data_IF_364430673931
#
_entry.id   IF_364430673931
#
_cell.length_a   1.000
_cell.length_b   1.000
_cell.length_c   1.000
_cell.angle_alpha   90.00
_cell.angle_beta   90.00
_cell.angle_gamma   90.00
#
_symmetry.space_group_name_H-M   'P 1'
#
loop_
_entity.id
_entity.type
_entity.pdbx_description
1 polymer ?
#
# COMPACT_ATOMS: atom_id res chain seq x y z
N UNK A 1 -23.32 -11.52 1.35
CA UNK A 1 -23.14 -10.26 0.25
C UNK A 1 -21.91 -9.70 0.17
N UNK A 2 -21.44 -8.76 0.99
CA UNK A 2 -19.71 -8.57 1.17
C UNK A 2 -18.55 -9.50 1.01
N UNK A 3 -19.27 -10.70 0.98
CA UNK A 3 -17.92 -11.84 0.97
C UNK A 3 -18.00 -12.57 -0.72
N UNK A 4 -19.31 -12.59 -1.03
CA UNK A 4 -19.29 -13.05 -2.31
C UNK A 4 -18.86 -11.74 -3.33
N UNK A 5 -19.11 -10.53 -3.25
CA UNK A 5 -18.50 -8.94 -4.04
C UNK A 5 -16.76 -9.91 -3.97
N UNK A 6 -16.20 -9.71 -2.74
CA UNK A 6 -14.72 -10.16 -2.51
C UNK A 6 -14.05 -11.52 -3.50
N UNK A 7 -14.85 -12.11 -2.99
CA UNK A 7 -14.51 -13.70 -4.06
C UNK A 7 -14.74 -13.67 -5.38
N UNK A 8 -15.99 -13.15 -5.99
CA UNK A 8 -16.07 -12.67 -7.37
C UNK A 8 -15.25 -11.49 -7.88
N UNK A 9 -14.53 -11.08 -7.08
CA UNK A 9 -13.79 -9.72 -7.72
C UNK A 9 -12.35 -10.20 -8.65
N UNK A 10 -12.54 -9.36 -9.52
CA UNK A 10 -10.77 -9.08 -10.33
C UNK A 10 -10.91 -7.44 -10.69
N UNK A 11 -9.47 -7.42 -11.16
CA UNK A 11 -9.19 -6.31 -11.10
C UNK A 11 -9.63 -5.35 -11.87
N UNK A 12 -10.25 -4.06 -12.07
CA UNK A 12 -11.31 -3.10 -13.28
C UNK A 12 -12.69 -3.38 -13.35
N UNK A 13 -13.28 -4.92 -12.67
CA UNK A 13 -14.67 -5.15 -13.25
C UNK A 13 -15.44 -3.88 -13.01
N UNK A 14 -15.18 -3.15 -11.96
CA UNK A 14 -16.50 -2.30 -11.34
C UNK A 14 -16.28 -0.36 -12.01
N UNK A 15 -14.94 -0.87 -12.90
CA UNK A 15 -14.69 0.25 -13.38
C UNK A 15 -15.31 0.80 -14.57
N UNK A 16 -15.38 1.95 -15.04
CA UNK A 16 -15.87 2.24 -16.38
C UNK A 16 -15.38 3.71 -16.43
N UNK A 17 -14.44 3.41 -17.93
CA UNK A 17 -13.64 4.71 -17.97
C UNK A 17 -13.63 4.87 -19.51
N UNK A 18 -13.95 5.78 -20.36
CA UNK A 18 -13.63 5.97 -22.23
C UNK A 18 -12.42 5.28 -22.50
N UNK A 19 -11.58 5.35 -21.86
CA UNK A 19 -10.09 4.68 -22.36
C UNK A 19 -10.19 3.19 -21.90
N UNK A 20 -9.63 2.33 -23.20
CA UNK A 20 -9.09 0.84 -22.68
C UNK A 20 -7.96 1.07 -21.73
N UNK A 21 -8.03 0.99 -20.26
CA UNK A 21 -7.12 0.64 -18.96
C UNK A 21 -6.21 -1.11 -19.09
N UNK A 22 -5.33 -1.00 -19.15
CA UNK A 22 -4.84 -2.61 -18.72
C UNK A 22 -5.17 -2.31 -17.07
N UNK A 23 -5.48 -3.39 -16.92
CA UNK A 23 -6.11 -3.66 -15.49
C UNK A 23 -4.33 -4.90 -14.92
N UNK A 24 -4.08 -4.60 -13.38
CA UNK A 24 -3.25 -6.13 -13.61
C UNK A 24 -3.93 -7.11 -13.05
N UNK A 25 -3.54 -8.42 -13.47
CA UNK A 25 -4.37 -9.40 -13.33
C UNK A 25 -4.41 -9.87 -11.91
N UNK A 26 -3.58 -9.36 -10.67
CA UNK A 26 -3.91 -9.36 -8.95
C UNK A 26 -3.61 -8.04 -8.49
N UNK A 27 -4.97 -8.00 -7.51
CA UNK A 27 -4.52 -7.16 -6.45
C UNK A 27 -3.53 -7.34 -5.29
N UNK A 28 -2.52 -6.61 -4.98
CA UNK A 28 -1.46 -7.23 -4.12
C UNK A 28 -1.56 -5.48 -3.08
N UNK A 29 -2.09 -5.78 -2.01
CA UNK A 29 -2.34 -4.94 -0.73
C UNK A 29 -0.71 -5.44 0.19
N UNK A 30 -0.24 -4.34 0.29
CA UNK A 30 1.17 -4.42 1.14
C UNK A 30 0.88 -3.77 2.34
N UNK A 31 1.18 -4.93 3.49
CA UNK A 31 0.71 -4.50 4.93
C UNK A 31 2.65 -3.57 5.32
N UNK A 32 2.86 -2.44 6.38
CA UNK A 32 3.51 -1.70 6.81
C UNK A 32 3.10 -1.38 7.99
N UNK A 33 4.36 -1.03 8.87
CA UNK A 33 4.20 -0.82 10.16
C UNK A 33 5.07 -1.68 10.73
N UNK A 34 5.10 -1.18 12.44
CA UNK A 34 6.46 -1.78 13.33
C UNK A 34 6.60 -3.13 13.34
N UNK A 35 7.29 -3.49 13.83
CA UNK A 35 7.67 -4.86 14.06
C UNK A 35 6.92 -5.29 15.40
N UNK A 36 6.05 -6.10 15.25
CA UNK A 36 5.05 -6.76 16.32
C UNK A 36 3.57 -6.14 16.42
N UNK A 37 3.09 -5.15 15.50
CA UNK A 37 1.94 -4.79 15.27
C UNK A 37 0.66 -5.15 14.78
N UNK A 38 1.01 -6.60 14.45
CA UNK A 38 0.07 -7.74 14.17
C UNK A 38 -0.23 -7.71 12.93
N UNK A 39 0.64 -7.40 11.72
CA UNK A 39 0.27 -7.87 10.11
C UNK A 39 0.63 -8.76 10.45
N UNK A 40 1.50 -9.91 10.63
CA UNK A 40 0.98 -11.68 10.42
C UNK A 40 -0.25 -12.15 10.65
N UNK A 41 -0.99 -11.50 11.89
CA UNK A 41 -1.88 -11.78 12.39
C UNK A 41 -3.19 -11.39 11.77
N UNK A 42 -3.16 -10.31 11.60
CA UNK A 42 -3.79 -9.24 10.32
C UNK A 42 -4.12 -10.56 8.96
N UNK A 43 -3.27 -11.05 8.27
CA UNK A 43 -3.44 -11.98 7.21
C UNK A 43 -3.93 -13.22 7.37
N UNK A 44 -3.91 -13.54 8.49
CA UNK A 44 -5.08 -14.68 9.00
C UNK A 44 -6.45 -14.63 9.41
N UNK A 45 -6.45 -13.34 10.17
CA UNK A 45 -7.75 -12.50 10.36
C UNK A 45 -8.39 -12.56 9.39
N UNK A 46 -7.86 -11.58 7.90
CA UNK A 46 -8.49 -11.37 6.80
C UNK A 46 -8.85 -12.77 5.87
N UNK A 47 -7.83 -13.62 5.72
CA UNK A 47 -8.23 -15.13 5.07
C UNK A 47 -9.59 -15.42 6.09
N UNK A 48 -9.32 -15.08 6.87
CA UNK A 48 -10.43 -16.13 7.83
C UNK A 48 -12.14 -15.27 7.66
N UNK A 49 -12.11 -14.09 7.40
CA UNK A 49 -13.44 -12.97 7.19
C UNK A 49 -13.57 -13.40 5.68
N UNK A 50 -12.62 -13.56 4.76
CA UNK A 50 -12.77 -14.06 3.44
C UNK A 50 -13.45 -15.30 3.09
N UNK A 51 -12.61 -16.07 3.79
CA UNK A 51 -13.13 -17.16 3.49
C UNK A 51 -14.34 -18.47 4.13
N UNK A 52 -14.34 -17.43 5.27
CA UNK A 52 -15.74 -18.07 6.20
C UNK A 52 -14.99 -19.07 7.45
N UNK A 53 -13.57 -20.07 7.21
CA UNK A 53 -12.95 -20.77 7.83
C UNK A 53 -11.33 -20.05 7.47
N UNK A 54 -10.89 -20.93 8.71
CA UNK A 54 -9.18 -20.83 8.50
C UNK A 54 -8.93 -22.49 8.85
N UNK A 55 -8.36 -23.11 8.29
CA UNK A 55 -7.55 -24.79 8.63
C UNK A 55 -5.97 -23.95 9.57
N UNK A 56 -5.51 -24.67 10.53
CA UNK A 56 -4.62 -24.13 11.31
C UNK A 56 -3.31 -24.77 10.13
N UNK A 57 -3.11 -25.41 9.19
CA UNK A 57 -2.20 -25.06 7.99
C UNK A 57 -2.05 -24.48 7.08
N UNK A 58 -2.93 -23.22 7.32
CA UNK A 58 -3.63 -22.35 6.47
C UNK A 58 -2.85 -20.87 6.92
N UNK A 59 -2.32 -20.99 8.42
CA UNK A 59 -2.22 -19.84 9.00
C UNK A 59 -0.73 -19.59 8.70
N UNK A 60 -0.49 -18.24 9.04
CA UNK A 60 0.97 -18.06 8.49
C UNK A 60 2.14 -18.15 9.95
N UNK A 61 2.61 -18.39 10.37
CA UNK A 61 3.27 -18.55 11.06
C UNK A 61 3.97 -17.09 11.77
N UNK A 62 3.31 -16.72 13.28
CA UNK A 62 3.29 -15.15 13.61
C UNK A 62 4.59 -15.54 14.98
N UNK A 63 5.26 -14.61 14.83
CA UNK A 63 6.22 -14.30 15.70
C UNK A 63 5.65 -14.49 17.21
N UNK A 64 6.30 -15.37 17.77
CA UNK A 64 6.02 -14.82 19.34
C UNK A 64 6.67 -13.93 19.97
N UNK A 65 6.62 -13.18 20.62
CA UNK A 65 7.04 -10.96 21.08
C UNK A 65 8.62 -11.68 21.97
N UNK A 66 8.61 -12.96 21.82
CA UNK A 66 10.28 -12.93 23.05
C UNK A 66 11.81 -13.05 21.91
N UNK A 67 11.43 -12.81 20.55
CA UNK A 67 12.26 -12.61 19.96
C UNK A 67 12.85 -11.06 19.23
N UNK A 68 13.89 -10.61 19.81
CA UNK A 68 14.45 -9.33 19.42
C UNK A 68 14.90 -9.05 18.51
N UNK A 69 14.66 -8.47 17.43
CA UNK A 69 14.45 -8.88 15.82
C UNK A 69 13.84 -8.83 14.65
N UNK A 70 12.70 -9.43 15.36
CA UNK A 70 11.50 -9.55 14.40
C UNK A 70 11.83 -10.56 12.94
N UNK A 71 10.65 -11.51 13.12
CA UNK A 71 10.81 -12.54 12.12
C UNK A 71 10.45 -12.33 11.01
N UNK A 72 9.90 -11.48 10.47
CA UNK A 72 9.93 -11.22 8.93
C UNK A 72 10.96 -10.49 8.52
N UNK A 73 12.14 -11.02 7.87
CA UNK A 73 13.06 -10.81 7.31
C UNK A 73 12.82 -11.01 5.70
N UNK A 74 12.07 -11.58 5.18
CA UNK A 74 11.83 -11.64 4.01
C UNK A 74 10.01 -11.06 3.80
N UNK A 75 9.61 -10.89 2.62
CA UNK A 75 8.76 -10.43 2.32
C UNK A 75 7.77 -11.43 2.12
N UNK A 76 6.49 -11.69 2.88
CA UNK A 76 5.55 -13.37 2.46
C UNK A 76 4.60 -12.87 1.82
N UNK A 77 4.07 -13.13 0.72
CA UNK A 77 2.95 -13.03 0.12
C UNK A 77 1.99 -14.52 0.49
N UNK A 78 0.77 -13.88 0.54
CA UNK A 78 -0.80 -14.96 1.40
C UNK A 78 -1.60 -14.46 0.53
N UNK A 79 -2.79 -15.45 -0.32
CA UNK A 79 -3.60 -15.54 -1.07
C UNK A 79 -4.84 -15.23 -0.13
N UNK A 80 -6.14 -14.45 -0.71
CA UNK A 80 -7.54 -14.07 -0.21
C UNK A 80 -8.25 -14.87 -0.67
N UNK A 81 -8.09 -14.75 -2.09
CA UNK A 81 -9.00 -15.22 -3.27
C UNK A 81 -8.23 -15.61 -4.42
N UNK A 82 -8.96 -15.66 -5.86
CA UNK A 82 -8.46 -15.94 -6.62
C UNK A 82 -7.08 -14.75 -6.90
N UNK A 83 -7.65 -13.83 -7.07
CA UNK A 83 -7.33 -12.26 -7.74
C UNK A 83 -6.73 -11.72 -6.74
N UNK A 84 -6.88 -11.72 -5.09
CA UNK A 84 -6.39 -10.79 -4.30
C UNK A 84 -5.55 -11.49 -3.48
N UNK A 85 -4.21 -11.06 -3.24
CA UNK A 85 -3.09 -11.22 -2.42
C UNK A 85 -2.87 -10.38 -1.45
N UNK A 86 -2.12 -10.38 0.02
CA UNK A 86 -1.71 -9.73 0.86
C UNK A 86 -0.09 -10.01 1.08
N UNK A 87 0.60 -8.84 1.06
CA UNK A 87 2.03 -9.31 1.24
C UNK A 87 2.80 -8.45 2.96
N UNK A 88 2.79 -9.65 3.32
CA UNK A 88 3.66 -9.01 4.71
C UNK A 88 5.01 -8.71 4.94
N UNK A 89 5.18 -7.41 5.02
CA UNK A 89 6.67 -6.46 4.64
C UNK A 89 7.43 -6.91 5.92
N UNK A 90 8.52 -6.60 6.04
CA UNK A 90 8.92 -6.07 7.61
C UNK A 90 8.68 -5.64 7.88
N UNK A 91 8.93 -5.32 9.59
CA UNK A 91 8.50 -3.97 10.50
C UNK A 91 9.53 -2.95 10.02
N UNK A 92 8.85 -1.49 10.45
CA UNK A 92 9.43 -0.49 10.15
C UNK A 92 9.88 0.09 11.53
N UNK A 93 10.99 -0.21 11.56
CA UNK A 93 11.41 1.01 12.50
C UNK A 93 11.75 2.78 12.94
N UNK A 94 11.55 3.16 11.74
CA UNK A 94 11.64 4.35 11.72
C UNK A 94 11.13 4.82 10.82
N UNK A 95 9.59 5.09 10.33
CA UNK A 95 8.62 5.63 9.26
C UNK A 95 9.33 6.85 8.79
N UNK A 96 9.47 7.75 9.41
CA UNK A 96 10.13 8.88 9.30
C UNK A 96 11.61 9.18 8.61
N UNK A 97 12.41 7.83 8.42
CA UNK A 97 13.88 7.82 7.64
C UNK A 97 13.76 7.83 6.03
N UNK A 98 14.61 8.60 5.50
CA UNK A 98 14.34 8.76 3.83
C UNK A 98 14.75 7.35 3.69
N UNK A 99 15.71 6.48 3.76
CA UNK A 99 15.97 4.88 3.74
C UNK A 99 14.78 4.27 3.86
N UNK A 100 13.70 4.39 4.82
CA UNK A 100 12.82 3.50 4.50
C UNK A 100 11.44 3.82 3.78
N UNK A 101 11.70 5.22 3.26
CA UNK A 101 11.05 5.84 2.16
C UNK A 101 11.18 5.27 0.61
N UNK A 102 12.62 4.81 0.51
CA UNK A 102 13.24 4.26 -0.32
C UNK A 102 13.11 3.06 -0.50
N UNK A 103 13.24 2.51 0.49
CA UNK A 103 13.03 0.55 0.38
C UNK A 103 11.05 0.67 0.38
N UNK A 104 10.18 1.28 1.33
CA UNK A 104 9.03 1.41 0.64
C UNK A 104 8.72 1.66 -0.90
N UNK A 105 9.17 2.09 -1.51
CA UNK A 105 9.20 2.38 -2.83
C UNK A 105 9.49 1.75 -3.58
N UNK A 106 10.35 0.80 -3.50
CA UNK A 106 11.06 -0.69 -4.10
C UNK A 106 10.22 -1.77 -3.93
N UNK A 107 9.41 -1.52 -3.17
CA UNK A 107 8.60 -2.36 -2.61
C UNK A 107 7.18 -2.34 -2.99
N UNK A 108 6.90 -1.27 -3.35
CA UNK A 108 5.46 -0.68 -4.19
C UNK A 108 5.39 -0.87 -5.53
N UNK A 109 6.43 -0.57 -6.00
CA UNK A 109 6.78 -1.02 -7.22
C UNK A 109 7.12 -2.22 -7.87
N UNK A 110 7.29 -3.28 -6.84
CA UNK A 110 7.84 -4.94 -7.39
C UNK A 110 9.54 -5.00 -7.72
N UNK A 111 10.14 -3.75 -7.35
CA UNK A 111 11.35 -3.79 -7.15
C UNK A 111 12.20 -4.58 -6.56
N UNK A 112 11.78 -4.58 -4.82
CA UNK A 112 11.86 -5.96 -4.02
C UNK A 112 11.77 -7.35 -4.36
N UNK A 113 12.42 -8.18 -4.46
CA UNK A 113 12.03 -9.68 -4.68
C UNK A 113 11.23 -10.22 -3.32
N UNK A 114 10.54 -11.45 -3.36
CA UNK A 114 10.51 -12.21 -1.95
C UNK A 114 11.59 -12.77 -1.34
N UNK A 115 12.70 -13.30 -2.29
CA UNK A 115 13.91 -13.95 -1.39
C UNK A 115 14.72 -12.66 -1.28
N UNK A 116 14.21 -11.46 -1.04
CA UNK A 116 15.45 -10.70 -1.00
C UNK A 116 15.44 -10.42 0.63
N UNK A 117 16.38 -9.91 1.58
CA UNK A 117 16.25 -9.80 2.82
C UNK A 117 16.21 -7.89 3.06
N UNK A 118 15.15 -7.64 3.34
CA UNK A 118 15.13 -6.27 3.72
C UNK A 118 15.54 -5.90 4.76
N UNK A 119 16.87 -4.80 4.81
CA UNK A 119 18.01 -4.67 5.96
C UNK A 119 17.88 -2.95 6.11
N UNK A 120 17.80 -2.46 7.63
CA UNK A 120 17.41 -1.30 7.94
C UNK A 120 18.55 -1.26 8.21
N UNK A 121 19.42 0.33 8.13
CA UNK A 121 21.04 0.82 8.19
C UNK A 121 21.32 0.82 9.83
N UNK A 122 22.18 0.57 9.85
CA UNK A 122 22.93 -0.05 11.22
C UNK A 122 22.20 -1.21 11.79
N UNK A 123 21.93 -2.10 11.37
CA UNK A 123 21.60 -3.94 11.58
C UNK A 123 22.91 -4.20 11.08
N UNK A 124 23.50 -4.74 12.08
CA UNK A 124 24.89 -6.36 11.53
C UNK A 124 24.11 -6.82 10.38
N UNK A 125 24.80 -6.67 9.51
CA UNK A 125 24.37 -7.59 7.90
C UNK A 125 25.04 -9.59 8.72
N UNK A 126 23.93 -9.88 8.61
CA UNK A 126 23.74 -11.46 8.44
C UNK A 126 23.24 -11.56 6.75
N UNK A 127 24.84 -12.05 6.43
CA UNK A 127 25.11 -12.38 4.91
C UNK A 127 24.22 -13.93 5.10
N UNK A 128 23.22 -13.90 4.76
CA UNK A 128 22.90 -15.16 4.07
C UNK A 128 23.56 -15.28 2.45
N UNK A 129 24.12 -16.24 2.19
CA UNK A 129 24.14 -16.60 1.00
C UNK A 129 23.63 -17.33 0.08
N UNK A 130 22.20 -16.04 -0.11
CA UNK A 130 21.14 -16.52 -1.70
C UNK A 130 21.92 -16.83 -2.87
N UNK A 131 21.67 -17.76 -3.49
CA UNK A 131 22.47 -17.54 -4.85
C UNK A 131 22.02 -16.73 -5.70
N UNK A 132 22.82 -15.94 -6.62
CA UNK A 132 21.98 -14.61 -7.53
C UNK A 132 21.08 -14.91 -8.48
N UNK A 133 21.12 -16.12 -8.46
CA UNK A 133 20.05 -17.17 -9.48
C UNK A 133 18.85 -16.70 -9.19
N UNK A 134 18.11 -16.08 -8.11
CA UNK A 134 16.52 -16.09 -7.91
C UNK A 134 15.89 -14.78 -7.38
N UNK A 135 16.74 -13.43 -7.84
CA UNK A 135 16.33 -12.13 -8.27
C UNK A 135 14.90 -12.16 -8.95
N UNK A 136 14.07 -12.94 -8.81
CA UNK A 136 12.75 -12.73 -9.47
C UNK A 136 12.19 -10.97 -8.64
N UNK A 137 11.78 -9.92 -9.48
CA UNK A 137 10.91 -8.86 -8.95
C UNK A 137 9.68 -8.98 -8.08
N UNK A 138 9.57 -8.57 -7.70
CA UNK A 138 8.75 -8.64 -6.46
C UNK A 138 7.07 -8.04 -7.10
N UNK A 139 5.71 -8.71 -7.05
CA UNK A 139 4.82 -7.95 -7.13
C UNK A 139 4.67 -6.40 -7.27
N UNK A 140 4.36 -5.19 -7.54
CA UNK A 140 3.93 -4.19 -7.14
C UNK A 140 2.68 -4.21 -6.70
N UNK A 141 2.54 -3.57 -5.35
CA UNK A 141 1.76 -2.66 -4.24
C UNK A 141 0.38 -2.07 -5.10
N UNK A 142 -0.50 -2.56 -5.40
CA UNK A 142 -1.35 -1.37 -5.59
C UNK A 142 -2.41 -0.92 -4.43
N UNK A 143 -2.41 -1.55 -3.45
CA UNK A 143 -2.59 -0.93 -2.02
C UNK A 143 -1.74 -0.55 -1.21
N UNK A 144 -1.77 0.07 -0.20
CA UNK A 144 -0.69 0.12 1.11
C UNK A 144 -1.97 0.15 2.51
N UNK A 145 -1.15 -0.66 3.10
CA UNK A 145 -2.27 -0.70 4.46
C UNK A 145 -1.61 -0.51 5.45
N UNK A 146 -1.36 0.46 5.92
CA UNK A 146 -0.75 0.84 7.95
C UNK A 146 -1.22 0.43 8.76
N UNK A 147 -0.33 -1.21 9.50
CA UNK A 147 -0.95 -1.28 10.74
C UNK A 147 -0.56 -1.02 11.89
N UNK A 148 -1.35 -0.40 12.90
CA UNK A 148 -0.48 0.16 14.24
C UNK A 148 -1.24 -0.87 14.84
N UNK A 149 -0.50 -0.66 16.47
CA UNK A 149 -1.01 -1.37 17.44
C UNK A 149 -1.41 -0.48 18.83
N UNK A 150 -2.10 -0.95 19.51
CA UNK A 150 -3.56 0.11 20.26
C UNK A 150 -2.40 0.41 21.41
N UNK A 151 -1.90 -1.16 21.46
CA UNK A 151 -0.73 -1.18 22.88
C UNK A 151 0.38 -1.21 22.87
N UNK A 152 1.07 -0.17 21.57
CA UNK A 152 2.30 0.21 21.69
C UNK A 152 2.24 1.86 21.94
N UNK A 153 3.34 1.94 22.34
CA UNK A 153 3.58 3.80 22.19
C UNK A 153 3.15 4.24 21.04
N UNK A 154 2.43 5.21 21.28
CA UNK A 154 1.97 6.17 20.38
C UNK A 154 3.06 7.52 19.72
N UNK A 155 3.57 7.81 21.01
CA UNK A 155 3.81 8.77 20.58
C UNK A 155 5.19 9.07 19.58
N UNK A 156 5.94 7.92 20.00
CA UNK A 156 7.30 8.01 18.92
C UNK A 156 6.82 7.51 17.16
N UNK A 157 5.51 7.04 16.90
CA UNK A 157 5.41 6.33 15.73
C UNK A 157 5.13 7.50 14.68
N UNK A 158 4.75 8.82 15.46
CA UNK A 158 4.12 10.17 14.35
C UNK A 158 4.78 10.84 13.89
N UNK A 159 6.40 11.14 14.25
CA UNK A 159 7.27 11.62 13.74
C UNK A 159 7.57 11.75 12.41
N UNK A 160 6.59 11.80 11.24
CA UNK A 160 6.91 11.88 10.43
C UNK A 160 6.06 10.72 9.38
N UNK A 161 5.17 10.52 9.79
CA UNK A 161 3.68 10.19 9.98
C UNK A 161 2.91 10.77 8.46
N UNK A 162 3.40 12.01 8.66
CA UNK A 162 2.71 13.02 7.32
C UNK A 162 3.11 12.97 6.21
N UNK A 163 5.08 13.38 6.18
CA UNK A 163 5.31 12.69 5.18
C UNK A 163 5.88 11.03 4.41
N UNK A 164 5.15 10.14 5.22
CA UNK A 164 5.21 8.80 4.77
C UNK A 164 3.76 9.15 3.88
N UNK A 165 2.76 9.49 4.64
CA UNK A 165 1.11 9.18 3.94
C UNK A 165 1.15 10.71 2.58
N UNK A 166 2.45 11.70 2.62
CA UNK A 166 1.91 12.50 1.59
C UNK A 166 3.06 12.21 0.63
N UNK A 167 3.67 11.05 0.67
CA UNK A 167 5.06 10.58 -0.49
C UNK A 167 4.12 9.28 -0.87
N UNK A 168 3.12 8.48 0.02
CA UNK A 168 2.11 7.50 -0.69
C UNK A 168 1.54 7.67 -1.75
N UNK A 169 0.66 8.94 -0.97
CA UNK A 169 -0.45 9.58 -1.87
C UNK A 169 0.01 10.08 -3.10
N UNK A 170 1.09 10.74 -3.52
CA UNK A 170 1.72 11.17 -4.60
C UNK A 170 2.25 10.10 -5.31
N UNK A 171 2.55 8.53 -5.05
CA UNK A 171 3.23 7.66 -5.68
C UNK A 171 1.98 6.92 -6.33
N UNK A 172 0.92 6.72 -5.52
CA UNK A 172 -0.03 5.94 -5.65
C UNK A 172 -1.60 6.39 -6.07
N UNK A 173 -1.33 7.87 -6.00
CA UNK A 173 -2.88 8.45 -6.32
C UNK A 173 -3.79 8.46 -5.20
N UNK A 174 -3.63 7.59 -4.18
CA UNK A 174 -4.35 7.09 -2.93
C UNK A 174 -4.01 7.48 -1.88
N UNK A 175 -4.43 8.08 -1.03
CA UNK A 175 -4.14 7.61 0.82
C UNK A 175 -4.07 6.17 0.99
N UNK A 176 -3.15 5.81 1.65
CA UNK A 176 -2.77 4.85 2.81
C UNK A 176 -4.51 4.20 3.63
N UNK A 177 -4.48 3.11 3.81
CA UNK A 177 -5.52 2.65 4.80
C UNK A 177 -4.78 1.92 5.97
N UNK A 178 -4.94 2.86 6.99
CA UNK A 178 -4.90 2.50 8.77
C UNK A 178 -5.65 1.31 9.34
N UNK A 179 -5.15 -0.24 9.91
CA UNK A 179 -5.66 -0.72 10.98
C UNK A 179 -5.27 -0.92 11.86
N UNK A 180 -6.21 -0.62 13.11
CA UNK A 180 -5.51 -0.58 14.51
C UNK A 180 -5.97 -2.14 14.95
N UNK A 181 -4.88 -2.55 15.34
CA UNK A 181 -5.02 -3.94 16.15
C UNK A 181 -5.22 -3.93 17.24
N UNK A 182 -4.83 -5.05 17.95
CA UNK A 182 -5.55 -4.74 19.79
C UNK A 182 -6.04 -4.21 20.45
N UNK A 183 -7.32 -3.80 19.57
CA UNK A 183 -8.17 -3.39 20.06
C UNK A 183 -9.42 -3.71 21.17
N UNK A 184 -8.98 -5.09 21.44
CA UNK A 184 -9.85 -6.29 22.44
C UNK A 184 -8.78 -6.08 23.89
N UNK A 185 -7.76 -5.57 23.71
CA UNK A 185 -7.03 -5.29 24.90
C UNK A 185 -6.52 -4.60 25.52
N UNK A 186 -6.70 -3.24 24.69
CA UNK A 186 -6.18 -1.91 24.74
C UNK A 186 -7.03 -0.91 25.41
N UNK A 187 -7.18 0.31 26.00
CA UNK A 187 -7.93 0.89 26.69
C UNK A 187 -8.58 1.84 25.57
N UNK A 188 -9.86 2.22 25.77
CA UNK A 188 -10.03 2.78 24.50
C UNK A 188 -9.75 4.67 24.42
N UNK A 189 -9.80 4.87 25.51
CA UNK A 189 -8.52 6.13 25.79
C UNK A 189 -7.86 6.25 23.93
N UNK A 190 -6.55 5.35 24.10
CA UNK A 190 -5.38 5.18 23.73
C UNK A 190 -6.54 5.14 22.01
N UNK A 191 -6.96 4.10 21.96
CA UNK A 191 -7.48 3.97 20.44
C UNK A 191 -8.31 5.52 19.79
N UNK A 192 -8.57 6.01 21.10
CA UNK A 192 -9.45 7.51 20.37
C UNK A 192 -8.11 8.74 20.08
N UNK A 193 -7.37 8.88 20.90
CA UNK A 193 -5.99 9.27 20.68
C UNK A 193 -5.01 8.68 19.48
N UNK A 194 -5.04 7.62 18.73
CA UNK A 194 -4.52 6.71 17.96
C UNK A 194 -5.67 7.34 16.39
N UNK A 195 -6.73 7.28 16.93
CA UNK A 195 -7.86 7.31 15.78
C UNK A 195 -7.68 8.98 15.16
N UNK A 196 -7.29 10.08 16.61
CA UNK A 196 -7.33 11.50 16.02
C UNK A 196 -5.87 11.32 15.31
N UNK A 197 -5.17 11.48 16.08
CA UNK A 197 -3.98 11.26 14.95
C UNK A 197 -4.02 10.80 13.85
N UNK A 198 -4.15 10.07 13.76
CA UNK A 198 -4.40 9.00 12.00
C UNK A 198 -5.23 10.28 11.38
N UNK A 199 -6.19 10.34 11.50
CA UNK A 199 -6.91 11.37 10.42
C UNK A 199 -6.25 12.64 10.57
N UNK A 200 -5.67 13.22 11.65
CA UNK A 200 -5.22 14.45 11.72
C UNK A 200 -3.95 14.42 10.24
N UNK A 201 -3.29 13.39 10.42
CA UNK A 201 -1.79 12.71 9.01
C UNK A 201 -2.53 12.91 8.27
N UNK A 202 -3.89 12.49 7.80
CA UNK A 202 -4.52 12.76 6.51
C UNK A 202 -5.10 11.05 6.18
N UNK A 203 -5.25 10.73 7.14
CA UNK A 203 -5.54 9.11 7.18
C UNK A 203 -7.21 9.12 6.83
N UNK A 204 -7.81 8.82 5.81
CA UNK A 204 -9.19 8.39 6.60
C UNK A 204 -10.00 7.44 6.65
N UNK A 205 -9.66 6.11 6.01
CA UNK A 205 -9.86 4.79 5.98
C UNK A 205 -9.41 4.32 6.94
N UNK A 206 -9.97 3.84 8.56
CA UNK A 206 -9.20 3.33 9.27
C UNK A 206 -10.16 2.29 10.20
N UNK A 207 -9.89 1.12 10.16
CA UNK A 207 -10.12 0.45 10.61
C UNK A 207 -9.81 -0.40 11.81
N UNK A 208 -11.03 -0.94 13.02
CA UNK A 208 -10.35 -1.28 14.14
C UNK A 208 -10.66 -2.49 14.70
N UNK A 209 -9.87 -3.59 14.71
CA UNK A 209 -9.48 -4.49 14.70
C UNK A 209 -8.80 -5.92 15.79
N UNK A 210 -9.61 -6.67 16.11
CA UNK A 210 -8.95 -7.74 16.74
C UNK A 210 -8.57 -8.98 15.69
N UNK A 211 -7.34 -9.85 16.45
CA UNK A 211 -7.20 -10.29 15.39
C UNK A 211 -7.55 -12.07 15.53
N UNK A 212 -7.49 -12.93 14.90
CA UNK A 212 -7.49 -14.24 15.61
C UNK A 212 -6.01 -14.97 16.25
N UNK A 213 -6.50 -14.92 17.13
CA UNK A 213 -4.72 -15.64 17.10
C UNK A 213 -5.00 -17.22 17.80
N UNK A 214 -3.42 -18.11 18.31
CA UNK A 214 -3.87 -19.53 18.55
C UNK A 214 -5.13 -19.83 19.71
N UNK A 215 -4.87 -18.43 20.43
CA UNK A 215 -5.88 -18.93 21.76
C UNK A 215 -6.83 -18.15 21.43
N UNK A 216 -7.48 -17.07 20.24
CA UNK A 216 -8.82 -17.00 19.83
C UNK A 216 -9.07 -17.19 18.40
N UNK A 217 -9.34 -18.33 18.37
CA UNK A 217 -9.98 -18.94 16.97
C UNK A 217 -11.02 -18.52 16.44
N UNK A 218 -11.92 -17.70 16.91
CA UNK A 218 -13.13 -17.02 16.37
C UNK A 218 -13.14 -14.83 16.95
N UNK A 219 -13.35 -14.74 15.37
CA UNK A 219 -13.59 -13.49 16.03
C UNK A 219 -15.01 -13.06 15.94
N UNK A 220 -15.52 -11.83 16.58
CA UNK A 220 -16.51 -11.11 16.53
C UNK A 220 -16.81 -10.43 15.55
N UNK A 221 -18.25 -10.60 15.52
CA UNK A 221 -19.07 -10.45 14.27
C UNK A 221 -19.00 -8.60 13.63
N UNK A 222 -18.81 -8.18 14.62
CA UNK A 222 -18.38 -6.81 14.38
C UNK A 222 -17.27 -6.61 13.81
N UNK A 223 -15.61 -7.69 14.15
CA UNK A 223 -14.72 -7.17 13.60
C UNK A 223 -14.40 -7.95 12.71
N UNK A 224 -15.21 -9.15 12.28
CA UNK A 224 -15.45 -9.93 10.82
C UNK A 224 -16.49 -8.70 10.02
N UNK A 225 -16.80 -7.96 10.29
CA UNK A 225 -17.24 -6.73 9.41
C UNK A 225 -16.37 -5.83 9.28
N UNK A 226 -15.54 -5.45 10.07
CA UNK A 226 -14.22 -4.32 9.68
C UNK A 226 -13.68 -5.02 9.09
N UNK A 227 -13.22 -6.19 8.93
CA UNK A 227 -12.06 -7.37 8.40
C UNK A 227 -12.78 -7.05 6.32
N UNK A 228 -14.07 -7.39 6.54
CA UNK A 228 -14.60 -7.57 5.27
C UNK A 228 -14.59 -6.07 4.59
N UNK A 229 -14.86 -4.94 5.07
CA UNK A 229 -15.09 -3.75 4.81
C UNK A 229 -13.82 -3.19 4.32
N UNK A 230 -12.72 -3.48 5.22
CA UNK A 230 -10.93 -3.56 4.81
C UNK A 230 -10.96 -4.00 3.70
N UNK A 231 -11.05 -5.34 3.12
CA UNK A 231 -10.99 -6.03 1.96
C UNK A 231 -11.39 -4.89 0.95
N UNK A 232 -13.07 -5.26 1.13
CA UNK A 232 -13.26 -4.06 -0.30
C UNK A 232 -13.23 -2.75 -0.44
N UNK A 233 -12.03 -1.90 0.72
CA UNK A 233 -11.84 -0.39 0.28
C UNK A 233 -10.56 -0.72 -0.41
N UNK A 234 -9.59 -2.07 0.15
CA UNK A 234 -8.51 -2.02 -0.53
C UNK A 234 -8.59 -2.37 -2.53
N UNK A 235 -10.01 -3.36 -2.49
CA UNK A 235 -10.58 -3.25 -3.80
C UNK A 235 -10.76 -1.84 -4.67
N UNK A 236 -11.49 -1.39 -3.94
CA UNK A 236 -11.26 -0.19 -4.75
C UNK A 236 -10.15 0.91 -4.83
N UNK A 237 -9.27 1.17 -4.03
CA UNK A 237 -8.02 1.37 -3.80
C UNK A 237 -7.25 1.22 -4.73
N UNK A 238 -6.84 -0.55 -4.89
CA UNK A 238 -6.40 -1.10 -6.07
C UNK A 238 -6.72 -0.60 -7.45
N UNK A 239 -8.04 -0.81 -7.72
CA UNK A 239 -8.17 -0.22 -8.78
C UNK A 239 -8.30 1.43 -9.38
N UNK A 240 -7.88 2.13 -7.84
CA UNK A 240 -8.22 3.63 -8.31
C UNK A 240 -6.69 3.52 -8.54
N UNK A 241 -5.75 3.17 -7.82
CA UNK A 241 -4.35 3.51 -8.11
C UNK A 241 -3.89 2.70 -9.49
N UNK A 242 -4.45 1.57 -9.52
CA UNK A 242 -4.25 1.29 -11.51
C UNK A 242 -4.49 2.18 -12.79
N UNK A 243 -5.70 2.82 -12.24
CA UNK A 243 -6.25 4.13 -13.01
C UNK A 243 -5.01 5.03 -13.43
N UNK A 244 -4.84 5.57 -11.77
CA UNK A 244 -3.93 6.50 -11.70
C UNK A 244 -2.63 6.20 -12.33
N UNK A 245 -2.18 4.94 -11.86
CA UNK A 245 -0.76 5.23 -12.66
C UNK A 245 -0.85 4.65 -14.26
N UNK A 246 -1.81 4.50 -15.15
CA UNK A 246 -2.11 4.51 -16.08
C UNK A 246 -2.26 5.78 -16.68
N UNK A 247 -2.50 6.53 -16.11
CA UNK A 247 -2.31 8.02 -16.56
C UNK A 247 -1.08 8.65 -16.22
N UNK A 248 -0.78 8.37 -15.67
CA UNK A 248 0.76 8.85 -14.98
C UNK A 248 1.83 8.49 -15.93
N UNK A 249 1.57 7.24 -16.74
CA UNK A 249 2.22 6.82 -17.68
C UNK A 249 1.85 7.52 -19.08
N UNK A 250 0.46 7.35 -19.47
CA UNK A 250 0.32 8.19 -20.66
C UNK A 250 1.15 9.83 -20.79
N UNK A 251 0.82 9.79 -19.42
CA UNK A 251 1.85 11.61 -19.56
C UNK A 251 3.41 11.47 -20.08
N UNK A 252 3.69 10.45 -18.93
CA UNK A 252 5.27 10.55 -19.39
C UNK A 252 5.64 10.36 -20.52
N UNK A 253 5.01 9.37 -21.76
CA UNK A 253 5.06 8.81 -23.06
C UNK A 253 4.57 10.16 -23.74
N UNK A 254 3.52 11.21 -23.56
CA UNK A 254 3.27 12.08 -24.22
C UNK A 254 4.64 13.42 -24.23
N UNK A 255 5.20 13.41 -22.82
CA UNK A 255 6.16 14.54 -22.18
C UNK A 255 7.33 14.03 -23.27
N UNK A 256 7.55 12.83 -23.10
CA UNK A 256 8.80 11.84 -23.95
C UNK A 256 8.87 12.02 -25.16
N UNK A 257 7.53 11.94 -26.07
CA UNK A 257 7.29 11.96 -27.43
C UNK A 257 7.72 13.84 -27.87
N UNK A 258 7.09 14.43 -27.23
CA UNK A 258 7.01 16.28 -27.09
C UNK A 258 8.90 16.77 -27.07
N UNK A 259 9.35 15.63 -26.18
CA UNK A 259 11.08 16.02 -25.85
C UNK A 259 11.59 15.95 -27.65
N UNK A 260 11.03 14.83 -27.76
CA UNK A 260 11.96 14.00 -29.21
C UNK A 260 11.61 14.92 -30.37
N UNK A 261 10.40 15.48 -30.65
CA UNK A 261 10.07 16.52 -31.48
C UNK A 261 10.85 17.61 -31.52
N UNK A 262 11.57 18.24 -30.50
CA UNK A 262 12.64 19.45 -30.71
C UNK A 262 11.76 20.64 -30.67
N UNK A 263 12.17 21.61 -30.20
CA UNK A 263 11.32 23.41 -29.92
C UNK A 263 10.47 23.45 -31.50
N UNK A 264 9.66 23.35 -32.05
CA UNK A 264 9.11 23.34 -32.92
C UNK A 264 9.46 25.73 -32.95
N UNK A 265 9.82 25.85 -34.13
CA UNK A 265 10.16 27.28 -34.32
C UNK A 265 8.81 27.96 -34.14
N UNK A 266 8.71 28.75 -33.42
CA UNK A 266 8.09 30.18 -33.22
C UNK A 266 7.59 30.64 -34.38
N UNK A 267 6.66 30.67 -35.29
CA UNK A 267 6.43 30.95 -36.21
C UNK A 267 6.69 32.74 -36.11
N UNK A 268 7.60 33.35 -36.93
CA UNK A 268 8.03 34.36 -36.98
C UNK A 268 6.99 35.52 -37.41
N UNK A 269 6.42 36.29 -36.13
CA UNK A 269 5.24 37.18 -37.13
C UNK A 269 5.55 37.41 -38.04
N UNK A 270 5.48 37.95 -39.56
CA UNK A 270 5.55 38.32 -40.46
C UNK A 270 4.90 39.41 -40.66
N UNK A 271 5.14 40.99 -39.86
CA UNK A 271 4.38 42.15 -39.83
C UNK A 271 4.19 42.78 -41.72
N UNK A 272 3.57 41.86 -42.13
CA UNK A 272 3.56 43.00 -43.30
C UNK A 272 2.57 44.57 -43.43
N UNK A 273 4.06 45.29 -43.17
CA UNK A 273 3.49 46.97 -43.19
C UNK A 273 3.34 46.94 -44.76
N UNK A 274 1.70 47.49 -44.87
CA UNK A 274 1.07 47.84 -46.00
C UNK A 274 1.10 49.69 -45.75
N UNK A 275 1.86 49.79 -46.21
CA UNK A 275 1.91 52.16 -46.71
C UNK A 275 0.62 52.09 -47.41
N UNK A 276 -0.26 52.63 -46.92
CA UNK A 276 -1.06 53.49 -47.59
C UNK A 276 -0.91 54.51 -47.51
N UNK A 277 -0.47 55.21 -48.86
CA UNK A 277 -0.37 56.13 -49.72
C UNK A 277 -1.46 56.98 -48.78
N UNK A 278 -1.82 58.37 -48.58
CA UNK A 278 -2.26 59.10 -48.32
C UNK A 278 -2.25 60.52 -48.90
N UNK A 279 -2.85 60.23 -50.14
CA UNK A 279 -2.82 61.84 -50.99
C UNK A 279 -3.62 62.33 -50.43
N UNK A 280 -3.55 63.62 -50.28
CA UNK A 280 -4.50 65.14 -50.02
C UNK A 280 -5.34 65.21 -51.33
N UNK A 281 -6.97 65.86 -50.99
CA UNK A 281 -7.34 67.18 -50.89
C UNK A 281 -8.04 67.61 -50.17
#
# INVERSE_FOLDING_TARGET
EIRDIIQDYKPGKNVTLPDKISFPENLFVGLFGRTGCGKSSLINSLKFAAQGRLRKSQWIEVASQEKAGGHTMFRKIANLTQCIYVIDNRGLDNPSAEEVHAEIAAQLDGDRGYSEQVQWLGEEVQRFDIPAVDRKKGHPITCAVFVFSAIHDIKSDFAGLNHLVDFLHRRQGCYPVAVITHVDVAERNDIDILLAVLRVSGIGDIYEVANITNDKTKLDEQYQLNLLNLIERCITIGDDTAVFKHYQRVELEQKAEMAKMGPTEKPVPTTKVSHQEVQSV
#
